data_IF_223189569076
#
_entry.id   IF_223189569076
#
_cell.length_a   1.000
_cell.length_b   1.000
_cell.length_c   1.000
_cell.angle_alpha   90.00
_cell.angle_beta   90.00
_cell.angle_gamma   90.00
#
_symmetry.space_group_name_H-M   'P 1'
#
loop_
_entity.id
_entity.type
_entity.pdbx_description
1 polymer ?
#
# COMPACT_ATOMS: atom_id res chain seq x y z
N UNK A 1 -11.02 10.04 5.01
CA UNK A 1 -9.65 9.01 5.69
C UNK A 1 -8.83 8.14 5.03
N UNK A 2 -7.42 8.20 4.86
CA UNK A 2 -7.22 7.02 4.10
C UNK A 2 -6.22 6.10 5.09
N UNK A 3 -6.36 5.19 4.91
CA UNK A 3 -5.91 3.93 6.33
C UNK A 3 -4.73 3.43 5.61
N UNK A 4 -3.66 3.30 6.18
CA UNK A 4 -2.52 2.52 6.05
C UNK A 4 -3.21 0.55 5.81
N UNK A 5 -3.04 0.21 4.85
CA UNK A 5 -3.39 -1.25 5.02
C UNK A 5 -2.77 -2.42 5.89
N UNK A 6 -3.33 -3.02 6.87
CA UNK A 6 -2.72 -4.21 6.81
C UNK A 6 -3.18 -5.57 6.02
N UNK A 7 -2.08 -5.96 5.86
CA UNK A 7 -1.72 -7.36 5.05
C UNK A 7 -1.82 -8.39 5.42
N UNK A 8 -2.99 -9.74 5.79
CA UNK A 8 -3.15 -11.00 6.21
C UNK A 8 -2.61 -11.48 5.24
N UNK A 9 -1.28 -12.19 5.36
CA UNK A 9 -0.59 -13.08 4.12
C UNK A 9 -0.54 -14.76 4.66
N UNK A 10 -0.92 -15.58 3.62
CA UNK A 10 -0.92 -17.12 4.09
C UNK A 10 -2.12 -17.55 4.54
N UNK A 11 -3.46 -17.04 4.15
CA UNK A 11 -4.41 -17.45 4.21
C UNK A 11 -4.79 -18.67 3.95
N UNK A 12 -4.27 -18.99 2.92
CA UNK A 12 -4.99 -20.70 2.47
C UNK A 12 -4.06 -21.26 3.85
N UNK A 13 -3.05 -20.90 3.76
CA UNK A 13 -1.97 -22.29 4.45
C UNK A 13 -2.80 -22.46 5.82
N UNK A 14 -2.98 -20.94 6.30
CA UNK A 14 -3.41 -20.86 7.88
C UNK A 14 -4.38 -22.13 8.00
N UNK A 15 -5.61 -21.48 6.52
CA UNK A 15 -6.97 -22.53 6.84
C UNK A 15 -6.54 -23.72 6.23
N UNK A 16 -5.59 -24.41 5.46
CA UNK A 16 -5.71 -25.39 4.98
C UNK A 16 -4.87 -26.32 6.58
N UNK A 17 -3.89 -25.90 7.05
CA UNK A 17 -3.36 -26.79 7.77
C UNK A 17 -3.08 -26.45 9.29
N UNK A 18 -4.85 -25.46 9.84
CA UNK A 18 -5.31 -25.58 11.12
C UNK A 18 -6.16 -26.36 11.93
N UNK A 19 -6.12 -27.25 12.56
CA UNK A 19 -7.31 -27.86 12.55
C UNK A 19 -8.41 -27.81 12.62
N UNK A 20 -8.16 -26.42 13.99
CA UNK A 20 -9.83 -26.21 13.90
C UNK A 20 -10.54 -25.12 13.05
N UNK A 21 -9.63 -25.08 12.20
CA UNK A 21 -10.39 -24.29 10.87
C UNK A 21 -10.69 -25.05 10.18
N UNK A 22 -10.41 -26.25 9.75
CA UNK A 22 -11.03 -27.29 8.96
C UNK A 22 -12.11 -27.95 9.78
N UNK A 23 -12.75 -28.37 11.42
CA UNK A 23 -13.31 -28.90 12.00
C UNK A 23 -14.25 -28.11 12.12
N UNK A 24 -14.64 -26.41 12.99
CA UNK A 24 -15.21 -25.50 13.17
C UNK A 24 -16.19 -24.96 11.75
N UNK A 25 -17.11 -25.00 11.75
CA UNK A 25 -17.89 -24.44 10.42
C UNK A 25 -18.17 -22.85 10.92
N UNK A 26 -17.53 -22.12 11.96
CA UNK A 26 -17.87 -21.14 12.23
C UNK A 26 -16.56 -20.19 12.27
N UNK A 27 -15.79 -21.01 12.70
CA UNK A 27 -14.11 -20.58 13.70
C UNK A 27 -13.60 -19.38 12.33
N UNK A 28 -13.54 -19.97 11.32
CA UNK A 28 -12.80 -19.09 9.88
C UNK A 28 -13.57 -17.55 9.83
N UNK A 29 -14.97 -18.21 9.78
CA UNK A 29 -15.54 -17.04 9.36
C UNK A 29 -15.48 -15.44 10.60
N UNK A 30 -15.14 -16.11 12.07
CA UNK A 30 -15.14 -15.31 13.21
C UNK A 30 -13.75 -15.00 13.71
N UNK A 31 -12.87 -15.93 13.19
CA UNK A 31 -11.17 -14.93 12.50
C UNK A 31 -11.22 -14.11 12.05
N UNK A 32 -12.13 -13.93 10.46
CA UNK A 32 -12.00 -12.80 9.93
C UNK A 32 -12.97 -11.69 10.10
N UNK A 33 -13.54 -12.16 10.69
CA UNK A 33 -14.52 -11.03 11.20
C UNK A 33 -13.63 -10.32 12.41
N UNK A 34 -13.52 -10.78 13.29
CA UNK A 34 -12.60 -9.97 14.44
C UNK A 34 -11.51 -9.13 14.02
N UNK A 35 -10.82 -9.79 12.78
CA UNK A 35 -9.58 -9.00 12.30
C UNK A 35 -10.14 -7.70 11.65
N UNK A 36 -11.50 -7.75 10.93
CA UNK A 36 -12.19 -6.56 10.07
C UNK A 36 -12.37 -5.73 11.19
N UNK A 37 -13.22 -6.11 12.27
CA UNK A 37 -13.66 -5.01 13.49
C UNK A 37 -12.50 -4.61 14.00
N UNK A 38 -11.22 -5.02 14.45
CA UNK A 38 -10.37 -4.82 14.62
C UNK A 38 -9.61 -3.38 13.83
N UNK A 39 -9.68 -3.89 12.48
CA UNK A 39 -9.28 -2.99 11.15
C UNK A 39 -10.74 -1.89 11.70
N UNK A 40 -11.39 -1.77 11.56
CA UNK A 40 -12.40 -0.96 11.41
C UNK A 40 -12.50 0.44 12.90
N UNK A 41 -12.15 0.12 13.71
CA UNK A 41 -11.73 0.83 15.22
C UNK A 41 -10.53 1.31 15.07
N UNK A 42 -9.22 0.52 14.06
CA UNK A 42 -7.99 1.46 13.92
C UNK A 42 -8.07 2.28 12.36
N UNK A 43 -9.71 2.49 11.59
CA UNK A 43 -9.73 3.03 10.45
C UNK A 43 -8.74 2.51 9.46
N UNK A 44 -7.64 1.33 9.70
CA UNK A 44 -7.16 0.18 8.69
C UNK A 44 -8.14 -0.29 7.44
N UNK A 45 -7.39 -0.13 6.50
CA UNK A 45 -7.83 -1.35 5.42
C UNK A 45 -7.13 -2.42 6.00
N UNK A 46 -7.53 -3.89 4.98
CA UNK A 46 -7.15 -5.09 4.82
C UNK A 46 -7.17 -5.55 3.49
N UNK A 47 -5.85 -5.65 3.32
CA UNK A 47 -5.44 -6.68 1.81
C UNK A 47 -5.62 -8.49 2.64
N UNK A 48 -6.34 -9.75 1.72
CA UNK A 48 -6.16 -10.43 1.77
C UNK A 48 -5.29 -11.42 0.61
N UNK A 49 -4.27 -11.96 1.21
CA UNK A 49 -3.21 -12.79 0.66
C UNK A 49 -3.23 -14.03 0.89
N UNK A 50 -2.64 -14.61 -0.76
CA UNK A 50 -3.21 -16.08 -0.88
C UNK A 50 -4.88 -16.58 -0.35
N UNK A 51 -5.67 -15.41 -0.43
CA UNK A 51 -7.07 -16.27 -0.50
C UNK A 51 -7.58 -17.35 -1.57
N UNK A 52 -8.09 -17.57 -0.65
CA UNK A 52 -9.04 -19.12 -0.98
C UNK A 52 -10.31 -17.87 -0.93
N UNK A 53 -11.04 -18.56 -2.38
CA UNK A 53 -12.01 -18.26 -3.12
C UNK A 53 -13.51 -17.60 -1.82
N UNK A 54 -13.16 -18.77 -0.43
CA UNK A 54 -14.03 -18.23 0.26
C UNK A 54 -13.81 -17.14 1.13
N UNK A 55 -12.57 -16.79 1.62
CA UNK A 55 -12.03 -15.50 2.61
C UNK A 55 -12.26 -14.35 1.06
N UNK A 56 -12.06 -14.73 -0.30
CA UNK A 56 -12.15 -13.18 -0.85
C UNK A 56 -13.56 -12.93 -0.68
N UNK A 57 -14.97 -14.25 -0.88
CA UNK A 57 -16.47 -14.11 -0.39
C UNK A 57 -16.69 -13.23 0.94
N UNK A 58 -16.12 -13.55 1.95
CA UNK A 58 -15.86 -13.16 3.29
C UNK A 58 -16.11 -11.43 2.89
N UNK A 59 -15.27 -10.65 2.16
CA UNK A 59 -14.61 -9.41 2.40
C UNK A 59 -16.67 -8.40 1.61
N UNK A 60 -17.83 -9.19 1.23
CA UNK A 60 -18.64 -9.28 1.16
C UNK A 60 -19.34 -8.15 2.59
N UNK A 61 -18.91 -8.80 3.31
CA UNK A 61 -19.47 -9.15 4.88
C UNK A 61 -18.37 -7.82 6.22
N UNK A 62 -16.84 -7.83 5.60
CA UNK A 62 -16.30 -7.03 5.92
C UNK A 62 -15.79 -5.71 5.32
N UNK A 63 -15.93 -4.59 5.45
CA UNK A 63 -16.06 -3.35 4.77
C UNK A 63 -14.52 -3.05 4.63
N UNK A 64 -13.69 -3.10 5.65
CA UNK A 64 -12.20 -3.05 5.53
C UNK A 64 -11.27 -3.73 4.92
N UNK A 65 -12.18 -4.57 3.94
CA UNK A 65 -10.96 -5.36 2.95
C UNK A 65 -11.38 -4.55 1.90
N UNK A 66 -10.52 -3.80 1.47
CA UNK A 66 -10.26 -3.05 0.01
C UNK A 66 -9.55 -3.74 -1.02
N UNK A 67 -8.88 -5.13 -0.87
CA UNK A 67 -7.98 -5.58 -1.54
C UNK A 67 -7.59 -6.93 -1.51
N UNK A 68 -7.39 -8.24 -2.42
CA UNK A 68 -7.07 -9.21 -2.37
C UNK A 68 -6.05 -9.47 -3.28
N UNK A 69 -4.84 -9.79 -3.20
CA UNK A 69 -3.84 -10.61 -3.84
C UNK A 69 -4.47 -11.39 -5.06
N UNK A 70 -4.59 -10.98 -6.41
CA UNK A 70 -4.66 -11.91 -7.19
C UNK A 70 -4.28 -12.97 -8.36
N UNK A 71 -2.49 -12.78 -7.63
CA UNK A 71 -1.75 -14.06 -8.01
C UNK A 71 -0.93 -14.36 -7.02
N UNK A 72 -0.11 -15.30 -7.69
CA UNK A 72 1.37 -16.14 -7.05
C UNK A 72 1.89 -15.39 -6.27
N UNK A 73 2.59 -15.92 -5.15
CA UNK A 73 4.02 -15.28 -4.69
C UNK A 73 4.91 -14.67 -5.89
N UNK A 74 5.72 -13.48 -5.89
CA UNK A 74 6.37 -12.71 -7.19
C UNK A 74 7.85 -13.92 -6.93
N UNK A 75 8.26 -14.33 -8.21
CA UNK A 75 9.60 -14.94 -8.61
C UNK A 75 9.15 -16.59 -8.24
N UNK A 76 7.80 -17.23 -7.86
CA UNK A 76 7.34 -18.52 -7.75
C UNK A 76 6.71 -19.08 -8.92
N UNK A 77 6.09 -18.02 -9.67
CA UNK A 77 5.24 -18.51 -10.93
C UNK A 77 5.58 -17.04 -11.99
N UNK A 78 6.51 -17.84 -13.22
CA UNK A 78 7.04 -17.19 -14.60
C UNK A 78 5.59 -15.99 -15.48
N UNK A 79 4.74 -16.97 -14.95
CA UNK A 79 3.56 -15.55 -15.29
C UNK A 79 2.69 -14.99 -14.35
N UNK A 80 3.13 -14.98 -12.86
CA UNK A 80 2.27 -14.52 -12.32
C UNK A 80 1.71 -13.46 -12.06
N UNK A 81 2.10 -12.13 -13.71
CA UNK A 81 1.57 -11.20 -14.29
C UNK A 81 0.31 -11.15 -14.74
N UNK A 82 -0.07 -12.96 -14.98
CA UNK A 82 -0.99 -12.68 -16.16
C UNK A 82 -2.60 -12.98 -14.88
N UNK A 83 -2.81 -12.13 -14.27
CA UNK A 83 -3.82 -11.89 -13.09
C UNK A 83 -5.16 -12.17 -13.61
N UNK A 84 -5.47 -11.59 -15.02
CA UNK A 84 -7.07 -11.60 -15.70
C UNK A 84 -8.31 -12.12 -14.88
N UNK A 85 -8.31 -13.54 -14.98
CA UNK A 85 -9.07 -14.48 -14.16
C UNK A 85 -9.70 -14.09 -12.79
N UNK A 86 -8.44 -14.00 -12.27
CA UNK A 86 -8.73 -13.86 -10.48
C UNK A 86 -9.07 -12.54 -10.55
N UNK A 87 -8.65 -11.22 -11.58
CA UNK A 87 -8.98 -9.96 -11.41
C UNK A 87 -10.09 -9.70 -11.89
N UNK A 88 -10.66 -10.50 -12.31
CA UNK A 88 -12.53 -10.40 -12.36
C UNK A 88 -13.19 -10.85 -11.66
N UNK A 89 -12.77 -11.71 -10.57
CA UNK A 89 -13.18 -12.23 -9.69
C UNK A 89 -13.36 -11.73 -8.25
N UNK A 90 -12.44 -10.80 -8.43
CA UNK A 90 -12.14 -9.73 -6.97
C UNK A 90 -12.76 -8.09 -7.22
N UNK A 91 -12.56 -8.05 -8.79
CA UNK A 91 -13.55 -7.32 -9.10
C UNK A 91 -15.12 -7.00 -9.18
N UNK A 92 -15.89 -8.31 -9.06
CA UNK A 92 -16.95 -8.74 -8.80
C UNK A 92 -17.50 -8.41 -7.42
N UNK A 93 -16.64 -8.77 -6.46
CA UNK A 93 -16.66 -8.58 -5.10
C UNK A 93 -16.52 -7.19 -4.65
N UNK A 94 -16.12 -6.33 -5.62
CA UNK A 94 -15.96 -4.43 -5.14
C UNK A 94 -14.43 -4.40 -4.47
N UNK A 95 -13.41 -5.80 -5.08
CA UNK A 95 -12.21 -5.67 -4.07
C UNK A 95 -11.10 -5.18 -5.65
N UNK A 96 -10.03 -4.71 -4.52
CA UNK A 96 -8.54 -3.77 -5.97
C UNK A 96 -8.43 -5.16 -6.04
N UNK A 97 -7.87 -5.55 -7.15
CA UNK A 97 -6.94 -6.63 -7.94
C UNK A 97 -5.50 -6.22 -7.15
N UNK A 98 -4.22 -7.37 -6.23
CA UNK A 98 -3.54 -6.64 -5.94
C UNK A 98 -2.35 -7.66 -6.83
N UNK A 99 -1.39 -7.79 -7.52
CA UNK A 99 -0.38 -8.45 -8.47
C UNK A 99 0.83 -8.47 -7.92
N UNK A 100 0.54 -8.50 -6.28
CA UNK A 100 1.67 -8.92 -5.38
C UNK A 100 2.99 -8.13 -6.00
N UNK A 101 3.87 -7.72 -5.38
CA UNK A 101 5.40 -7.46 -5.56
C UNK A 101 6.37 -7.70 -6.49
N UNK A 102 6.85 -6.73 -7.21
CA UNK A 102 7.70 -7.19 -8.14
C UNK A 102 9.32 -5.87 -8.68
N UNK A 103 10.05 -6.91 -8.74
CA UNK A 103 11.92 -6.17 -8.90
C UNK A 103 11.33 -5.13 -10.52
N UNK A 104 11.60 -3.73 -9.90
CA UNK A 104 11.80 -2.86 -11.22
C UNK A 104 13.26 -2.72 -11.71
N UNK A 105 14.09 -3.64 -11.61
CA UNK A 105 15.99 -4.40 -11.82
C UNK A 105 15.24 -5.79 -12.26
N UNK A 106 16.11 -5.91 -13.29
CA UNK A 106 16.14 -7.35 -14.18
C UNK A 106 16.61 -8.51 -13.01
N UNK A 107 17.82 -7.83 -12.65
CA UNK A 107 18.85 -8.87 -11.18
C UNK A 107 18.94 -7.47 -10.36
N UNK A 108 18.20 -8.85 -9.04
CA UNK A 108 18.67 -8.79 -7.67
C UNK A 108 19.75 -9.51 -7.35
N UNK A 109 20.61 -9.42 -7.31
CA UNK A 109 21.59 -10.57 -6.85
C UNK A 109 22.04 -10.65 -5.45
N UNK A 110 21.93 -9.99 -4.62
CA UNK A 110 22.31 -9.22 -3.63
C UNK A 110 21.74 -10.20 -2.18
N UNK A 111 20.32 -10.72 -2.64
CA UNK A 111 20.02 -12.01 -1.30
C UNK A 111 20.15 -13.31 -1.78
N UNK A 112 20.36 -14.34 -1.13
CA UNK A 112 21.21 -15.11 -1.23
C UNK A 112 19.84 -16.01 -1.35
N UNK A 113 18.38 -15.91 -0.88
CA UNK A 113 17.10 -16.73 -1.61
C UNK A 113 16.84 -16.71 -2.59
N UNK A 114 17.76 -15.19 -3.63
CA UNK A 114 17.08 -15.05 -4.77
C UNK A 114 18.40 -15.16 -5.87
N UNK A 115 19.03 -15.93 -5.49
CA UNK A 115 20.48 -15.78 -6.36
C UNK A 115 20.24 -16.54 -7.58
N UNK A 116 20.57 -15.91 -8.41
CA UNK A 116 20.66 -16.53 -10.07
C UNK A 116 19.05 -16.02 -10.87
N UNK A 117 18.69 -15.71 -9.88
CA UNK A 117 16.79 -15.26 -10.07
C UNK A 117 16.83 -13.79 -10.78
N UNK A 118 15.80 -13.92 -11.90
CA UNK A 118 16.30 -12.27 -12.54
C UNK A 118 14.38 -12.42 -12.84
N UNK A 119 14.15 -10.84 -13.37
CA UNK A 119 12.67 -10.35 -13.61
C UNK A 119 13.02 -10.18 -14.89
N UNK A 120 12.53 -11.20 -15.91
CA UNK A 120 12.16 -10.68 -17.52
C UNK A 120 12.24 -9.41 -18.03
N UNK A 121 10.72 -9.29 -17.39
CA UNK A 121 10.10 -8.07 -17.98
C UNK A 121 9.85 -6.73 -16.79
N UNK A 122 10.34 -6.01 -15.66
CA UNK A 122 10.22 -5.20 -14.78
C UNK A 122 8.83 -4.33 -15.60
N UNK A 123 8.99 -4.08 -16.55
CA UNK A 123 7.99 -2.76 -17.15
C UNK A 123 6.86 -3.60 -17.28
N UNK A 124 6.61 -4.65 -17.72
CA UNK A 124 5.22 -5.53 -17.99
C UNK A 124 4.90 -5.79 -16.51
N UNK A 125 5.53 -5.98 -15.17
CA UNK A 125 5.17 -6.26 -14.05
C UNK A 125 4.70 -4.91 -13.40
N UNK A 126 5.02 -3.99 -14.25
CA UNK A 126 5.08 -2.23 -13.55
C UNK A 126 3.92 -2.19 -14.30
N UNK A 127 3.62 -2.19 -15.53
CA UNK A 127 2.31 -1.27 -16.05
C UNK A 127 0.75 -2.54 -15.35
N UNK A 128 1.06 -3.94 -15.30
CA UNK A 128 -0.25 -4.78 -14.57
C UNK A 128 -0.10 -4.34 -13.07
N UNK A 129 0.79 -4.07 -12.19
CA UNK A 129 0.57 -3.90 -11.27
C UNK A 129 -0.08 -2.43 -10.77
N UNK A 130 0.08 -1.52 -11.92
CA UNK A 130 -0.56 -0.47 -12.14
C UNK A 130 -2.13 -0.22 -12.49
N UNK A 131 -2.47 -1.16 -13.67
CA UNK A 131 -3.62 -1.50 -13.99
C UNK A 131 -4.03 -2.34 -13.34
N UNK A 132 -3.79 -2.88 -12.59
CA UNK A 132 -4.82 -3.77 -11.31
C UNK A 132 -5.45 -3.27 -10.19
N UNK A 133 -5.53 -1.92 -10.36
CA UNK A 133 -5.54 -0.81 -9.15
C UNK A 133 -5.78 -1.30 -7.59
N UNK A 134 -5.11 -2.31 -7.63
CA UNK A 134 -4.45 -2.60 -6.43
C UNK A 134 -3.34 -1.86 -5.84
N UNK A 135 -2.90 -2.18 -5.00
CA UNK A 135 -1.49 -1.68 -4.46
C UNK A 135 -0.31 -2.44 -5.81
N UNK A 136 0.78 -0.92 -5.98
CA UNK A 136 1.79 -0.79 -6.71
C UNK A 136 2.56 -1.54 -5.63
N UNK A 137 3.75 -2.96 -5.52
CA UNK A 137 4.61 -3.05 -4.88
C UNK A 137 6.15 -3.46 -5.12
N UNK A 138 6.76 -2.11 -5.42
CA UNK A 138 8.37 -2.48 -5.82
C UNK A 138 8.79 -3.27 -4.51
N UNK A 139 9.40 -4.61 -4.71
CA UNK A 139 10.44 -5.34 -4.12
C UNK A 139 11.60 -5.34 -4.01
N UNK A 140 12.24 -4.33 -5.06
CA UNK A 140 13.47 -4.27 -4.99
C UNK A 140 13.91 -3.40 -3.30
N UNK A 141 15.31 -4.41 -3.86
CA UNK A 141 16.43 -3.49 -2.57
C UNK A 141 16.15 -2.23 -2.75
N UNK A 142 16.23 -1.26 -1.36
CA UNK A 142 16.24 0.38 -1.15
C UNK A 142 17.12 1.05 -2.34
N UNK A 143 18.36 0.62 -2.50
CA UNK A 143 19.21 1.44 -3.47
C UNK A 143 19.00 0.47 -5.11
N UNK A 144 18.41 -0.63 -5.20
CA UNK A 144 18.31 -1.10 -6.70
C UNK A 144 17.17 -0.50 -7.20
N UNK A 145 16.20 0.15 -7.15
CA UNK A 145 14.77 0.35 -7.53
C UNK A 145 15.10 1.21 -8.76
N UNK A 146 14.95 0.69 -10.39
CA UNK A 146 14.73 1.49 -11.48
C UNK A 146 13.53 2.02 -11.29
N UNK A 147 14.35 3.71 -11.11
CA UNK A 147 12.94 4.76 -11.12
C UNK A 147 12.26 5.12 -12.73
N UNK A 148 12.80 5.12 -13.46
CA UNK A 148 12.34 4.80 -14.73
C UNK A 148 11.18 3.84 -15.31
N UNK A 149 11.57 2.51 -14.49
CA UNK A 149 10.52 1.77 -14.69
C UNK A 149 8.96 1.81 -13.88
N UNK A 150 9.22 2.39 -12.58
CA UNK A 150 8.18 2.79 -12.08
C UNK A 150 7.55 4.07 -11.83
N UNK A 151 8.31 4.96 -12.43
CA UNK A 151 7.86 6.07 -13.17
C UNK A 151 6.61 5.92 -14.07
N UNK A 152 6.81 5.10 -14.51
CA UNK A 152 5.57 4.80 -15.85
C UNK A 152 4.66 4.53 -15.60
N UNK A 153 4.60 4.08 -14.15
CA UNK A 153 2.66 4.05 -13.33
C UNK A 153 2.19 4.89 -13.13
N UNK A 154 2.93 6.15 -13.41
CA UNK A 154 2.49 7.42 -12.31
C UNK A 154 2.89 8.51 -11.98
N UNK A 155 2.88 9.81 -11.74
CA UNK A 155 3.40 10.50 -10.68
C UNK A 155 3.30 9.91 -9.72
N UNK A 156 4.36 9.55 -9.10
CA UNK A 156 4.89 9.27 -7.86
C UNK A 156 5.48 9.71 -6.97
N UNK A 157 4.78 9.55 -5.79
CA UNK A 157 5.51 10.42 -4.60
C UNK A 157 6.17 9.16 -3.45
N UNK A 158 7.03 9.07 -2.86
CA UNK A 158 7.26 8.32 -2.17
C UNK A 158 7.92 8.72 -0.92
N UNK A 159 7.03 8.58 0.77
CA UNK A 159 7.18 8.85 1.64
C UNK A 159 8.16 7.94 2.47
N UNK A 160 9.50 8.76 2.64
CA UNK A 160 10.77 8.31 2.87
C UNK A 160 10.32 8.84 4.69
N UNK A 161 9.80 9.68 4.66
CA UNK A 161 9.77 10.53 6.32
C UNK A 161 10.74 10.72 7.06
N UNK A 162 10.89 10.90 8.21
CA UNK A 162 11.83 11.57 8.78
C UNK A 162 12.84 10.21 8.60
N UNK A 163 13.92 10.40 8.09
CA UNK A 163 14.89 9.65 7.90
C UNK A 163 16.22 9.56 9.14
N UNK A 164 16.01 10.52 9.37
CA UNK A 164 16.68 10.84 10.64
C UNK A 164 16.53 9.95 12.58
N UNK A 165 15.21 9.24 11.79
CA UNK A 165 14.57 8.28 13.20
C UNK A 165 14.54 7.21 13.11
N UNK A 166 14.63 6.15 13.75
CA UNK A 166 14.88 4.66 13.53
C UNK A 166 13.53 4.75 13.13
N UNK A 167 11.76 4.96 13.16
CA UNK A 167 10.67 4.82 12.35
C UNK A 167 10.64 5.82 11.28
N UNK A 168 11.12 6.32 10.46
CA UNK A 168 11.09 7.56 9.66
C UNK A 168 9.11 7.37 9.03
N UNK A 169 8.47 6.40 8.85
CA UNK A 169 6.98 6.81 8.86
C UNK A 169 6.44 6.21 9.85
N UNK A 170 5.99 6.93 10.53
CA UNK A 170 5.38 6.48 12.02
C UNK A 170 3.43 6.35 11.89
N UNK A 171 2.67 6.08 12.42
CA UNK A 171 1.04 5.98 12.25
C UNK A 171 0.58 7.16 13.27
N UNK A 172 1.74 7.09 14.20
CA UNK A 172 1.67 8.07 15.63
C UNK A 172 1.92 9.70 15.14
N UNK A 173 2.98 9.83 14.01
CA UNK A 173 3.23 10.90 13.61
C UNK A 173 2.20 11.51 11.50
N UNK A 174 2.46 10.31 11.35
CA UNK A 174 1.54 10.85 9.74
C UNK A 174 -0.37 9.91 10.16
N UNK A 175 -0.62 11.11 10.68
CA UNK A 175 -2.18 10.76 11.00
C UNK A 175 -3.28 9.96 9.76
N UNK A 176 -3.20 10.65 8.97
CA UNK A 176 -4.17 10.54 7.40
C UNK A 176 -2.84 10.68 5.86
N UNK A 177 -3.16 10.55 5.08
CA UNK A 177 -2.45 10.82 3.69
C UNK A 177 -3.76 11.23 2.89
N UNK A 178 -3.64 12.22 1.83
CA UNK A 178 -4.79 12.34 1.09
C UNK A 178 -4.39 12.83 -0.32
N UNK A 179 -4.80 12.00 -0.88
CA UNK A 179 -3.83 12.02 -2.62
C UNK A 179 -5.06 13.07 -3.41
N UNK A 180 -4.94 13.91 -3.22
CA UNK A 180 -5.77 15.21 -4.42
C UNK A 180 -5.06 15.21 -6.14
N UNK A 181 -5.47 15.43 -6.62
CA UNK A 181 -5.61 15.31 -7.91
C UNK A 181 -4.40 15.46 -8.62
N UNK A 182 -3.52 16.92 -8.03
CA UNK A 182 -2.26 17.71 -8.33
C UNK A 182 -1.12 17.10 -7.15
N UNK A 183 -1.96 16.26 -6.36
CA UNK A 183 -0.60 16.55 -4.81
C UNK A 183 -1.27 15.82 -4.03
N UNK A 184 -0.13 15.50 -2.76
CA UNK A 184 -0.49 14.42 -1.79
C UNK A 184 0.12 15.00 -0.87
N UNK A 185 -0.97 14.64 0.47
CA UNK A 185 -1.25 15.87 1.12
C UNK A 185 -0.43 14.86 2.66
N UNK A 186 0.43 14.74 3.74
CA UNK A 186 0.50 14.26 4.69
C UNK A 186 -0.31 14.94 6.08
N UNK A 187 -1.32 14.52 6.98
CA UNK A 187 -1.01 15.27 8.32
C UNK A 187 -0.34 14.75 9.35
N UNK A 188 0.08 15.48 9.80
CA UNK A 188 1.21 15.77 10.75
C UNK A 188 0.86 15.95 12.09
N UNK A 189 0.81 14.94 12.94
CA UNK A 189 0.64 14.96 14.26
C UNK A 189 1.86 15.06 15.23
N UNK A 190 2.19 16.03 16.10
CA UNK A 190 3.49 16.91 16.83
C UNK A 190 3.40 17.27 17.53
N UNK A 191 3.87 17.88 18.56
CA UNK A 191 4.26 18.80 19.52
C UNK A 191 4.84 20.29 19.06
N UNK A 192 3.88 21.23 20.04
CA UNK A 192 3.77 22.72 19.19
C UNK A 192 5.81 23.25 19.38
N UNK A 193 6.06 23.98 18.66
CA UNK A 193 7.30 24.72 18.33
C UNK A 193 8.26 22.97 17.68
N UNK A 194 7.54 21.81 17.74
CA UNK A 194 8.42 21.11 16.91
C UNK A 194 8.67 21.49 15.58
N UNK A 195 10.29 20.98 15.39
CA UNK A 195 10.42 21.21 14.01
C UNK A 195 10.28 19.68 13.27
N UNK A 196 10.04 19.42 12.36
CA UNK A 196 10.18 18.30 11.53
C UNK A 196 10.33 17.87 9.71
N UNK A 197 11.26 17.71 9.81
CA UNK A 197 11.92 17.19 8.45
C UNK A 197 11.36 15.73 7.92
N UNK A 198 10.42 16.00 6.83
CA UNK A 198 9.99 14.96 6.51
C UNK A 198 10.67 14.80 4.83
N UNK A 199 11.30 13.66 4.39
CA UNK A 199 11.98 13.39 2.92
C UNK A 199 10.52 12.85 2.01
N UNK A 200 10.72 12.97 0.48
CA UNK A 200 9.92 12.66 -0.16
C UNK A 200 10.65 12.85 -1.60
N UNK A 201 10.06 11.65 -2.45
CA UNK A 201 10.90 11.73 -3.80
C UNK A 201 9.80 11.84 -4.59
N UNK A 202 9.64 12.80 -5.52
CA UNK A 202 8.30 13.56 -6.22
C UNK A 202 9.11 13.60 -7.62
N UNK A 203 8.92 12.90 -8.52
CA UNK A 203 9.10 12.41 -9.57
C UNK A 203 10.61 12.39 -9.81
N UNK A 204 11.23 11.71 -9.12
CA UNK A 204 12.94 11.31 -9.05
C UNK A 204 13.36 12.23 -8.14
N UNK A 205 12.73 13.97 -8.23
CA UNK A 205 13.70 14.68 -7.09
C UNK A 205 13.26 14.18 -5.57
N UNK A 206 14.78 14.13 -4.77
CA UNK A 206 14.76 14.25 -3.17
C UNK A 206 14.17 15.43 -2.66
N UNK A 207 13.06 15.42 -2.16
CA UNK A 207 12.46 16.81 -1.50
C UNK A 207 12.29 16.77 -0.09
N UNK A 208 12.90 17.87 0.38
CA UNK A 208 13.04 17.81 1.82
C UNK A 208 12.12 18.80 2.49
N UNK A 209 10.98 18.55 2.83
CA UNK A 209 10.10 19.71 3.72
C UNK A 209 9.99 19.25 4.99
N UNK A 210 10.55 20.73 5.46
CA UNK A 210 10.91 21.17 6.97
C UNK A 210 9.94 22.06 7.42
N UNK A 211 9.18 21.62 8.48
CA UNK A 211 7.88 22.22 8.96
C UNK A 211 8.10 22.29 10.40
N UNK A 212 7.43 23.75 11.28
CA UNK A 212 7.35 23.96 12.39
C UNK A 212 5.64 23.74 13.01
N UNK A 213 5.75 23.07 13.93
CA UNK A 213 4.28 22.34 14.21
C UNK A 213 3.76 23.86 14.72
N UNK A 214 2.72 24.47 14.25
CA UNK A 214 1.87 25.27 14.63
C UNK A 214 1.30 25.22 16.41
N UNK A 215 1.19 26.06 16.85
CA UNK A 215 0.71 26.13 18.17
C UNK A 215 -0.62 25.49 17.96
N UNK A 216 -1.46 25.57 17.03
CA UNK A 216 -2.75 24.80 16.88
C UNK A 216 -2.11 23.65 16.29
N UNK A 217 -2.23 22.42 16.71
CA UNK A 217 -1.72 20.81 16.56
C UNK A 217 -1.96 20.29 15.01
N UNK A 218 -2.66 20.80 14.23
CA UNK A 218 -3.07 20.55 13.05
C UNK A 218 -1.81 20.87 11.64
N UNK A 219 -0.67 20.08 11.60
CA UNK A 219 0.00 20.16 10.27
C UNK A 219 -0.19 19.66 9.60
N UNK A 220 -0.27 20.40 8.35
CA UNK A 220 -0.25 20.03 6.43
C UNK A 220 1.01 19.54 5.99
N UNK A 221 1.57 18.59 4.94
CA UNK A 221 2.87 18.80 4.26
C UNK A 221 1.97 18.55 3.28
N UNK A 222 2.49 19.65 1.98
CA UNK A 222 2.04 19.32 0.76
C UNK A 222 3.60 18.44 0.03
N UNK A 223 3.60 17.08 0.12
CA UNK A 223 4.75 16.54 -0.51
C UNK A 223 4.89 17.22 -2.23
N UNK A 224 4.28 17.63 -3.08
CA UNK A 224 4.83 17.58 -4.51
C UNK A 224 5.01 19.61 -4.54
N UNK A 225 4.61 19.82 -3.73
CA UNK A 225 4.70 21.27 -3.56
C UNK A 225 5.92 21.42 -2.66
N UNK A 226 6.05 20.65 -1.84
CA UNK A 226 7.12 20.75 -0.76
C UNK A 226 7.03 22.27 0.56
N UNK A 227 5.67 21.76 0.73
CA UNK A 227 5.26 23.35 1.69
C UNK A 227 4.75 22.82 2.50
N UNK A 228 4.17 23.61 3.83
CA UNK A 228 3.28 23.52 4.99
C UNK A 228 2.53 24.26 4.80
N UNK A 229 1.61 23.76 5.73
CA UNK A 229 0.16 24.70 6.02
C UNK A 229 -0.66 24.17 7.43
N UNK A 230 -1.68 25.28 7.94
CA UNK A 230 -1.77 24.77 8.95
C UNK A 230 -3.48 24.90 9.19
N UNK A 231 -3.94 25.06 7.81
CA UNK A 231 -5.52 25.44 7.17
C UNK A 231 -5.58 23.78 6.12
N UNK A 232 -6.70 23.30 5.87
CA UNK A 232 -6.61 22.55 4.79
C UNK A 232 -7.53 23.13 3.62
N UNK A 233 -6.55 22.80 3.13
CA UNK A 233 -6.48 23.40 1.68
C UNK A 233 -7.99 23.13 0.75
N UNK A 234 -8.92 24.26 0.36
CA UNK A 234 -10.17 25.09 0.16
C UNK A 234 -10.72 24.06 -1.41
N UNK A 235 -9.91 22.74 -1.55
CA UNK A 235 -10.26 21.94 -2.88
C UNK A 235 -10.69 20.55 -2.79
N UNK A 236 -11.51 20.42 -1.58
CA UNK A 236 -12.14 19.22 -1.04
C UNK A 236 -13.37 19.60 -1.66
N UNK A 237 -14.21 20.29 -1.54
CA UNK A 237 -15.15 20.49 -2.37
C UNK A 237 -15.39 20.29 -3.90
N UNK A 238 -16.12 18.75 -4.57
CA UNK A 238 -16.58 18.17 -5.80
C UNK A 238 -15.20 17.81 -6.68
N UNK A 239 -15.19 16.39 -6.70
CA UNK A 239 -15.22 15.61 -7.34
C UNK A 239 -14.79 14.11 -7.07
N UNK A 240 -15.85 13.35 -7.17
CA UNK A 240 -16.33 11.50 -7.03
C UNK A 240 -14.48 11.16 -7.38
N UNK A 241 -14.04 10.11 -6.28
CA UNK A 241 -13.93 8.71 -6.24
C UNK A 241 -12.84 8.49 -7.32
N UNK A 242 -11.69 9.28 -7.08
CA UNK A 242 -10.24 7.66 -7.67
C UNK A 242 -9.57 7.70 -6.25
N UNK A 243 -9.65 6.75 -5.83
CA UNK A 243 -9.27 6.13 -5.01
C UNK A 243 -8.04 5.38 -5.48
N UNK A 244 -6.63 6.04 -5.65
CA UNK A 244 -5.46 5.23 -6.21
C UNK A 244 -4.47 6.32 -5.50
N UNK A 245 -4.66 5.43 -4.42
CA UNK A 245 -3.03 5.85 -3.58
C UNK A 245 -3.07 4.20 -3.18
N UNK A 246 -1.65 3.97 -3.56
CA UNK A 246 -0.84 2.80 -3.26
C UNK A 246 0.10 2.98 -2.13
N UNK A 247 0.42 2.29 -1.36
CA UNK A 247 1.04 2.84 0.21
C UNK A 247 2.06 1.46 0.32
N UNK A 248 2.97 1.71 -0.15
CA UNK A 248 3.96 0.25 0.27
C UNK A 248 5.61 0.76 0.98
N UNK A 249 5.97 0.52 2.03
CA UNK A 249 7.20 0.56 2.70
C UNK A 249 8.24 0.23 1.90
#
# INVERSE_FOLDING_TARGET
MAASGGAKDWLNIQTLFTGALQTDLNLGETWLRQMGNAAKTYGLSLQYCMALPRHALQSLTIPQVTQVRVSEDYLLDPLQWKIGISSIFAYALNVRPYKDTFWTTKNESVNPRYKGKTEPSPALQSVVSTLSTGPVGPGDKINMVNKTVLMRSGKIVYILGEQSKWVPVSPQRITKIEVLPDTLHLHINGTSSETITMNFIVDDTLKNVTCTVPNNVNLYIDAVKSTCSNTIPSSVAARTNINTASFIY
#
